data_IF_453156999342
#
_entry.id   IF_453156999342
#
_cell.length_a   1.000
_cell.length_b   1.000
_cell.length_c   1.000
_cell.angle_alpha   90.00
_cell.angle_beta   90.00
_cell.angle_gamma   90.00
#
_symmetry.space_group_name_H-M   'P 1'
#
loop_
_entity.id
_entity.type
_entity.pdbx_description
1 polymer ?
#
# COMPACT_ATOMS: atom_id res chain seq x y z
N UNK A 1 18.07 13.11 -14.68
CA UNK A 1 16.70 13.09 -15.28
C UNK A 1 16.04 14.14 -14.16
N UNK A 2 15.40 15.38 -14.38
CA UNK A 2 14.40 15.81 -13.17
C UNK A 2 13.14 14.67 -12.66
N UNK A 3 12.87 14.51 -11.81
CA UNK A 3 11.90 13.58 -11.05
C UNK A 3 10.47 14.03 -11.96
N UNK A 4 10.45 15.20 -12.78
CA UNK A 4 9.18 15.74 -13.34
C UNK A 4 9.54 15.41 -14.61
N UNK A 5 10.15 14.81 -15.55
CA UNK A 5 10.41 14.15 -16.68
C UNK A 5 9.82 12.76 -16.71
N UNK A 6 10.10 12.10 -15.61
CA UNK A 6 9.41 10.63 -15.43
C UNK A 6 7.84 10.48 -16.00
N UNK A 7 7.62 9.12 -17.05
CA UNK A 7 6.51 8.68 -17.26
C UNK A 7 6.12 7.39 -15.93
N UNK A 8 5.38 7.95 -14.86
CA UNK A 8 4.40 7.53 -13.67
C UNK A 8 3.18 6.80 -14.11
N UNK A 9 3.59 5.60 -14.03
CA UNK A 9 2.37 4.70 -14.08
C UNK A 9 1.64 3.88 -12.78
N UNK A 10 -0.10 4.23 -12.35
CA UNK A 10 -0.38 3.77 -10.95
C UNK A 10 -1.05 3.21 -11.13
N UNK A 11 -0.72 1.31 -10.84
CA UNK A 11 -1.66 0.01 -10.94
C UNK A 11 -2.40 0.02 -9.80
N UNK A 12 -3.99 0.07 -9.86
CA UNK A 12 -4.75 0.18 -8.77
C UNK A 12 -5.35 1.12 -9.02
N UNK A 13 -5.01 2.02 -9.71
CA UNK A 13 -5.81 3.72 -9.71
C UNK A 13 -7.07 3.73 -9.25
N UNK A 14 -7.83 3.38 -9.21
CA UNK A 14 -9.43 2.81 -8.57
C UNK A 14 -9.68 2.50 -7.28
N UNK A 15 -8.68 1.81 -6.52
CA UNK A 15 -8.33 2.13 -5.35
C UNK A 15 -8.01 2.57 -4.33
N UNK A 16 -8.23 2.98 -3.08
CA UNK A 16 -8.18 3.43 -1.87
C UNK A 16 -6.88 4.48 -1.87
N UNK A 17 -5.50 2.98 -2.10
CA UNK A 17 -4.05 3.43 -1.73
C UNK A 17 -3.61 4.05 -3.30
N UNK A 18 -4.27 3.87 -4.17
CA UNK A 18 -4.02 4.08 -5.88
C UNK A 18 -4.71 5.68 -6.31
N UNK A 19 -5.74 6.08 -5.90
CA UNK A 19 -6.31 7.39 -5.24
C UNK A 19 -5.28 7.69 -4.75
N UNK A 20 -5.39 8.08 -3.55
CA UNK A 20 -4.00 8.58 -2.43
C UNK A 20 -2.86 9.06 -3.35
N UNK A 21 -1.82 8.21 -3.84
CA UNK A 21 -0.62 8.28 -4.70
C UNK A 21 -1.15 9.14 -6.36
N UNK A 22 -2.50 9.22 -6.52
CA UNK A 22 -2.92 10.12 -7.58
C UNK A 22 -3.16 11.60 -7.11
N UNK A 23 -3.22 11.68 -5.63
CA UNK A 23 -3.94 12.97 -4.95
C UNK A 23 -2.32 13.50 -4.89
N UNK A 24 -1.51 12.51 -4.09
CA UNK A 24 -0.07 13.10 -4.22
C UNK A 24 0.47 13.82 -5.11
N UNK A 25 0.49 12.96 -6.48
CA UNK A 25 0.85 13.58 -7.28
C UNK A 25 0.44 14.53 -8.04
N UNK A 26 -0.84 15.25 -7.38
CA UNK A 26 -1.68 16.38 -8.03
C UNK A 26 -1.08 17.81 -7.33
N UNK A 27 -0.92 17.08 -5.52
CA UNK A 27 -0.31 18.22 -4.10
C UNK A 27 0.95 18.80 -4.66
N UNK A 28 1.78 17.86 -5.71
CA UNK A 28 3.42 18.27 -5.91
C UNK A 28 3.45 18.88 -7.31
N UNK A 29 2.35 19.22 -8.24
CA UNK A 29 2.21 19.54 -9.36
C UNK A 29 2.42 18.83 -10.26
N UNK A 30 2.40 17.69 -10.37
CA UNK A 30 3.16 16.25 -11.13
C UNK A 30 2.34 16.28 -12.31
N UNK A 31 3.12 16.74 -13.55
CA UNK A 31 2.21 17.19 -15.08
C UNK A 31 1.19 15.76 -15.26
N UNK A 32 -0.10 15.93 -15.93
CA UNK A 32 -1.35 15.25 -15.98
C UNK A 32 -0.52 14.08 -17.35
N UNK A 33 0.25 14.57 -18.25
CA UNK A 33 0.59 14.07 -19.59
C UNK A 33 1.69 12.73 -19.54
N UNK A 34 1.84 13.27 -18.31
CA UNK A 34 2.95 12.16 -17.32
C UNK A 34 2.49 11.28 -16.44
N UNK A 35 1.44 11.28 -16.57
CA UNK A 35 0.67 9.97 -15.61
C UNK A 35 0.02 8.92 -16.65
N UNK A 36 0.03 7.89 -16.45
CA UNK A 36 -0.27 6.38 -16.55
C UNK A 36 -1.42 5.70 -15.94
N UNK A 37 -2.51 5.80 -15.60
CA UNK A 37 -3.48 5.27 -14.33
C UNK A 37 -4.08 3.55 -14.97
N UNK A 38 -3.74 2.75 -14.55
CA UNK A 38 -4.11 1.47 -14.93
C UNK A 38 -4.91 0.64 -13.92
N UNK A 39 -5.60 0.04 -14.25
CA UNK A 39 -6.93 -1.16 -13.30
C UNK A 39 -6.89 -2.07 -14.53
N UNK A 40 -8.27 -3.07 -13.06
CA UNK A 40 -9.03 -4.27 -14.14
C UNK A 40 -9.38 -3.68 -15.14
N UNK A 41 -9.83 -4.54 -16.60
CA UNK A 41 -10.62 -4.50 -17.35
C UNK A 41 -11.67 -3.86 -16.87
N UNK A 42 -12.76 -4.26 -16.24
CA UNK A 42 -14.07 -3.61 -15.87
C UNK A 42 -13.61 -2.08 -15.70
N UNK A 43 -12.58 -1.75 -14.91
CA UNK A 43 -12.42 -0.19 -14.89
C UNK A 43 -11.59 0.42 -15.82
N UNK A 44 -11.32 -0.47 -16.89
CA UNK A 44 -10.68 0.40 -18.18
C UNK A 44 -11.43 1.47 -18.85
N UNK A 45 -11.24 2.23 -19.43
CA UNK A 45 -12.04 3.95 -20.34
C UNK A 45 -12.74 4.40 -19.62
N UNK A 46 -12.63 4.38 -18.21
CA UNK A 46 -12.94 5.28 -17.31
C UNK A 46 -12.58 6.91 -17.27
N UNK A 47 -12.45 7.69 -16.53
CA UNK A 47 -11.96 8.97 -16.53
C UNK A 47 -11.97 9.55 -15.31
N UNK A 48 -10.83 9.59 -14.53
CA UNK A 48 -10.21 10.06 -13.42
C UNK A 48 -10.26 11.58 -13.24
N UNK A 49 -10.75 12.28 -12.17
CA UNK A 49 -10.33 13.62 -12.63
C UNK A 49 -8.84 13.92 -11.96
N UNK A 50 -8.29 15.06 -12.56
CA UNK A 50 -6.66 15.15 -12.33
C UNK A 50 -6.67 16.78 -12.46
N UNK A 51 -6.94 17.63 -11.23
CA UNK A 51 -6.71 19.11 -11.24
C UNK A 51 -7.96 19.77 -12.04
N UNK A 52 -7.37 20.24 -13.43
CA UNK A 52 -8.48 20.68 -14.46
C UNK A 52 -8.36 19.93 -15.82
N UNK A 53 -7.61 18.56 -15.48
CA UNK A 53 -7.53 17.78 -16.58
C UNK A 53 -8.08 16.47 -16.14
N UNK A 54 -8.69 15.89 -17.03
CA UNK A 54 -8.74 14.51 -16.89
C UNK A 54 -8.23 13.28 -17.62
N UNK A 55 -7.71 12.18 -17.05
CA UNK A 55 -6.93 10.98 -17.32
C UNK A 55 -7.55 9.62 -17.23
N UNK A 56 -7.57 9.19 -18.85
CA UNK A 56 -8.24 7.91 -19.18
C UNK A 56 -7.63 6.70 -18.42
N UNK A 57 -8.60 6.05 -17.76
CA UNK A 57 -7.69 4.25 -16.90
C UNK A 57 -7.55 3.81 -18.33
N UNK A 58 -6.53 3.26 -18.05
CA UNK A 58 -6.28 1.90 -19.09
C UNK A 58 -6.24 0.65 -18.43
N UNK A 59 -6.06 -0.55 -19.29
CA UNK A 59 -6.22 -1.81 -18.53
C UNK A 59 -4.66 -2.08 -18.03
N UNK A 60 -4.37 -2.75 -16.88
CA UNK A 60 -3.26 -3.38 -16.71
C UNK A 60 -2.87 -4.44 -17.04
N UNK A 61 -2.74 -4.79 -18.27
CA UNK A 61 -1.55 -6.07 -18.79
C UNK A 61 -0.19 -6.39 -18.63
N UNK A 62 0.44 -7.17 -19.27
CA UNK A 62 1.41 -7.63 -19.04
C UNK A 62 2.27 -7.06 -19.92
N UNK A 63 1.73 -5.92 -21.10
CA UNK A 63 2.33 -5.36 -22.26
C UNK A 63 2.23 -4.19 -22.31
N UNK A 64 1.60 -3.11 -20.86
CA UNK A 64 1.19 -2.40 -20.52
C UNK A 64 2.09 -1.11 -20.35
N UNK A 65 3.27 -1.53 -19.83
CA UNK A 65 4.35 -0.55 -19.62
C UNK A 65 5.32 -0.54 -20.39
N UNK A 66 5.10 0.28 -21.80
CA UNK A 66 5.67 0.43 -22.55
C UNK A 66 6.00 2.16 -22.32
N UNK A 67 6.92 2.83 -22.26
CA UNK A 67 7.30 4.02 -22.28
C UNK A 67 7.06 4.79 -20.96
N UNK A 68 7.03 3.63 -19.70
CA UNK A 68 6.93 4.03 -18.23
C UNK A 68 8.22 3.97 -18.03
N UNK A 69 8.43 4.79 -16.74
CA UNK A 69 10.29 5.07 -16.16
C UNK A 69 9.54 4.28 -14.78
N UNK A 70 8.43 4.40 -13.98
CA UNK A 70 8.41 4.29 -12.88
C UNK A 70 7.16 3.59 -12.85
N UNK A 71 6.64 2.67 -12.24
CA UNK A 71 4.95 1.90 -12.05
C UNK A 71 4.63 1.85 -10.52
N UNK A 72 3.89 2.97 -9.72
CA UNK A 72 3.88 2.26 -8.37
C UNK A 72 2.22 1.51 -8.55
N UNK A 73 2.44 0.02 -7.93
CA UNK A 73 1.40 -0.97 -7.44
C UNK A 73 0.72 -0.90 -6.27
N UNK A 74 -0.24 -0.35 -6.94
CA UNK A 74 -1.05 -0.07 -5.52
C UNK A 74 -2.55 -0.97 -5.71
N UNK A 75 -2.16 -2.45 -6.28
CA UNK A 75 -2.87 -3.22 -6.02
C UNK A 75 -2.75 -4.70 -5.13
N UNK A 76 -3.75 -5.54 -5.16
CA UNK A 76 -3.40 -7.01 -4.90
C UNK A 76 -2.21 -7.30 -4.97
N UNK A 77 -1.85 -8.21 -4.26
CA UNK A 77 -0.91 -8.97 -4.66
C UNK A 77 -0.51 -10.23 -5.42
N UNK A 78 -2.03 -10.83 -5.86
CA UNK A 78 -1.78 -11.43 -7.34
C UNK A 78 -1.77 -10.54 -8.25
N UNK A 79 -2.05 -9.26 -8.43
CA UNK A 79 -1.53 -8.42 -9.52
C UNK A 79 0.00 -8.16 -9.34
N UNK A 80 0.43 -7.71 -8.62
CA UNK A 80 1.86 -7.65 -8.28
C UNK A 80 2.93 -8.95 -8.38
N UNK A 81 2.43 -10.14 -8.04
CA UNK A 81 3.22 -10.85 -8.39
C UNK A 81 2.98 -11.72 -10.01
N UNK A 82 1.92 -11.15 -10.56
CA UNK A 82 1.61 -11.18 -12.15
C UNK A 82 2.63 -9.95 -13.11
N UNK A 83 2.10 -8.95 -12.63
CA UNK A 83 2.21 -7.77 -13.81
C UNK A 83 3.95 -7.06 -13.17
N UNK A 84 4.12 -7.01 -12.28
CA UNK A 84 5.93 -6.32 -11.40
C UNK A 84 6.67 -6.90 -12.42
N UNK A 85 6.88 -8.01 -12.10
CA UNK A 85 8.35 -8.59 -13.21
C UNK A 85 7.75 -8.30 -14.46
N UNK A 86 6.93 -8.08 -15.14
CA UNK A 86 6.52 -7.69 -16.97
C UNK A 86 6.75 -6.49 -16.89
N UNK A 87 6.88 -5.62 -15.66
CA UNK A 87 6.94 -4.32 -15.76
C UNK A 87 8.37 -3.84 -16.15
N UNK A 88 9.19 -5.19 -14.77
CA UNK A 88 10.42 -4.94 -15.00
C UNK A 88 11.40 -5.42 -16.48
N UNK A 89 11.09 -6.26 -16.91
CA UNK A 89 11.22 -7.25 -18.31
C UNK A 89 11.07 -5.72 -19.07
N UNK A 90 10.08 -4.73 -19.04
CA UNK A 90 9.63 -3.22 -20.33
C UNK A 90 10.72 -2.46 -20.25
N UNK A 91 11.77 -2.67 -18.41
CA UNK A 91 12.61 -1.75 -18.42
C UNK A 91 12.25 -0.32 -17.55
N UNK A 92 10.79 -0.99 -16.91
CA UNK A 92 10.12 -0.57 -15.41
C UNK A 92 10.52 -0.54 -13.85
N UNK A 93 10.90 0.75 -13.46
CA UNK A 93 11.18 0.66 -11.94
C UNK A 93 10.00 0.34 -11.01
N UNK A 94 9.63 -0.38 -10.72
CA UNK A 94 8.32 -0.66 -9.55
C UNK A 94 8.56 -0.98 -8.27
N UNK A 95 7.59 0.45 -7.64
CA UNK A 95 7.91 0.60 -6.34
C UNK A 95 6.10 -0.39 -5.63
N UNK A 96 6.18 -1.58 -5.21
CA UNK A 96 4.95 -2.49 -4.69
C UNK A 96 4.55 -2.22 -3.72
N UNK A 97 3.67 -1.63 -2.99
CA UNK A 97 2.62 -1.51 -1.82
C UNK A 97 2.54 -3.06 -1.42
N UNK A 98 2.18 -3.65 -2.29
CA UNK A 98 1.81 -5.38 -2.18
C UNK A 98 2.50 -5.66 -0.61
N UNK A 99 1.82 -7.12 0.02
CA UNK A 99 2.87 -7.67 0.85
C UNK A 99 3.60 -8.74 0.17
N UNK A 100 3.61 -8.64 -1.05
CA UNK A 100 3.93 -10.21 -1.90
C UNK A 100 4.87 -10.06 -1.92
N UNK A 101 6.15 -9.22 -2.03
CA UNK A 101 7.35 -8.90 -2.23
C UNK A 101 8.00 -8.84 -1.15
N UNK A 102 7.56 -8.03 -0.55
CA UNK A 102 8.11 -7.67 1.38
C UNK A 102 9.16 -8.20 2.08
N UNK A 103 9.06 -9.58 1.78
CA UNK A 103 10.20 -10.71 3.23
C UNK A 103 11.02 -11.16 2.14
N UNK A 104 10.54 -11.20 0.27
CA UNK A 104 11.76 -11.61 -0.47
C UNK A 104 12.66 -11.19 -0.78
N UNK A 105 14.21 -11.95 0.03
CA UNK A 105 15.49 -11.39 0.03
C UNK A 105 16.19 -10.53 -0.56
N UNK A 106 15.48 -10.64 -2.09
CA UNK A 106 16.25 -9.90 -3.83
C UNK A 106 15.69 -8.64 -3.70
N UNK A 107 14.41 -8.79 -2.74
CA UNK A 107 13.55 -6.66 -3.04
C UNK A 107 13.92 -6.34 -1.67
N UNK A 108 14.50 -5.25 -1.95
CA UNK A 108 14.08 -4.29 -0.49
C UNK A 108 12.79 -3.61 -0.14
N UNK A 109 12.88 -3.28 0.84
CA UNK A 109 11.86 -3.09 2.06
C UNK A 109 12.00 -1.76 2.18
N UNK A 110 11.99 -0.38 1.91
CA UNK A 110 12.19 0.50 1.87
C UNK A 110 11.35 1.60 2.53
N UNK A 111 11.97 2.15 3.81
CA UNK A 111 11.59 3.84 4.57
C UNK A 111 12.35 4.57 4.12
N UNK A 112 12.09 5.61 3.12
CA UNK A 112 13.07 6.73 3.15
C UNK A 112 13.87 7.27 4.23
N UNK A 113 13.53 7.40 4.98
CA UNK A 113 13.69 7.85 6.29
C UNK A 113 14.43 6.94 7.33
N UNK A 114 14.61 6.13 6.93
CA UNK A 114 15.22 4.96 8.04
C UNK A 114 16.37 4.40 6.79
N UNK A 115 16.16 3.68 5.45
CA UNK A 115 17.29 2.95 4.73
C UNK A 115 17.19 3.21 3.31
N UNK A 116 17.13 4.54 3.18
CA UNK A 116 16.92 4.68 1.81
C UNK A 116 18.00 4.44 0.88
N UNK A 117 19.60 4.02 1.18
CA UNK A 117 20.48 3.47 0.41
C UNK A 117 19.99 1.76 0.05
N UNK A 118 18.92 1.17 0.83
CA UNK A 118 18.55 0.03 0.42
C UNK A 118 17.72 0.10 -1.46
N UNK A 119 17.70 0.99 -1.24
CA UNK A 119 16.69 1.53 -2.79
C UNK A 119 17.37 1.05 -3.88
N UNK A 120 18.91 1.22 -3.75
CA UNK A 120 20.73 0.54 -4.74
C UNK A 120 20.63 -0.67 -4.75
N UNK A 121 20.20 -1.59 -4.11
CA UNK A 121 20.28 -3.22 -4.19
C UNK A 121 18.78 -3.56 -4.72
N UNK A 122 18.14 -3.40 -5.92
CA UNK A 122 17.24 -4.12 -6.56
C UNK A 122 17.16 -4.71 -7.91
N UNK A 123 16.36 -5.72 -7.92
CA UNK A 123 16.39 -6.15 -9.75
C UNK A 123 15.16 -5.65 -10.31
N UNK A 124 15.07 -4.50 -10.08
CA UNK A 124 13.67 -3.19 -10.58
C UNK A 124 12.74 -3.13 -9.96
N UNK A 125 12.52 -4.27 -8.99
CA UNK A 125 11.44 -3.88 -7.52
C UNK A 125 12.00 -3.64 -6.42
N UNK A 126 11.23 -2.66 -6.07
CA UNK A 126 11.31 -2.44 -4.61
C UNK A 126 10.01 -2.48 -3.48
N UNK A 127 10.06 -2.61 -2.42
CA UNK A 127 8.52 -2.78 -1.53
C UNK A 127 8.10 -1.71 -0.82
N UNK A 128 6.94 -1.25 -0.73
CA UNK A 128 6.95 -0.47 0.93
C UNK A 128 6.19 -1.02 1.78
N UNK A 129 7.13 -0.80 3.12
CA UNK A 129 6.29 -2.01 4.29
C UNK A 129 4.34 -1.79 3.94
N UNK A 130 4.09 -2.02 5.44
CA UNK A 130 2.73 -2.35 5.97
C UNK A 130 2.83 -0.85 6.58
N UNK A 131 1.16 -0.15 6.39
CA UNK A 131 0.88 1.03 7.02
C UNK A 131 0.91 0.99 8.49
N UNK A 132 0.89 0.45 9.12
CA UNK A 132 1.77 -0.35 10.82
C UNK A 132 3.05 -0.48 10.86
N UNK A 133 3.59 -0.81 10.15
CA UNK A 133 5.57 -1.27 10.28
C UNK A 133 6.05 0.38 9.89
N UNK A 134 5.78 1.17 8.97
CA UNK A 134 6.03 1.92 8.66
C UNK A 134 6.40 3.05 9.28
N UNK A 135 5.46 3.98 10.47
CA UNK A 135 5.48 4.80 11.41
C UNK A 135 6.08 3.94 12.41
N UNK A 136 6.15 3.05 12.83
CA UNK A 136 6.61 2.19 13.70
C UNK A 136 8.28 2.09 13.98
N UNK A 137 8.75 2.18 12.44
CA UNK A 137 10.05 1.81 12.33
C UNK A 137 10.86 3.15 12.14
N UNK A 138 9.83 3.90 11.84
CA UNK A 138 10.21 5.67 12.18
C UNK A 138 10.70 5.95 13.30
N UNK A 139 10.03 5.48 14.16
CA UNK A 139 10.51 5.81 15.65
C UNK A 139 11.17 5.23 16.26
N UNK A 140 11.44 4.04 16.00
CA UNK A 140 12.59 2.77 16.78
C UNK A 140 14.12 3.35 16.31
N UNK A 141 13.89 4.06 14.41
CA UNK A 141 14.99 4.64 13.85
C UNK A 141 15.69 5.54 14.87
N UNK A 142 14.94 6.15 15.14
CA UNK A 142 15.03 7.64 16.18
C UNK A 142 15.63 7.22 17.41
N UNK A 143 14.53 6.14 18.15
CA UNK A 143 15.01 5.66 19.37
C UNK A 143 16.48 4.63 19.44
N UNK A 144 16.63 4.05 18.67
CA UNK A 144 17.78 3.34 18.86
C UNK A 144 19.35 3.92 18.70
N UNK A 145 19.13 5.24 17.89
CA UNK A 145 20.21 6.20 18.17
C UNK A 145 20.67 7.24 19.42
N UNK A 146 19.84 6.99 20.52
CA UNK A 146 19.85 7.45 21.57
C UNK A 146 20.48 5.97 22.80
N UNK A 147 19.79 4.62 22.64
CA UNK A 147 19.85 3.78 23.17
C UNK A 147 19.70 2.49 22.68
N UNK A 148 20.39 1.33 22.45
CA UNK A 148 20.06 0.07 22.35
C UNK A 148 18.55 -0.38 22.71
N UNK A 149 17.73 -0.89 22.24
CA UNK A 149 16.70 -1.46 22.06
C UNK A 149 16.50 -2.63 22.12
N UNK A 150 15.66 -3.01 23.47
CA UNK A 150 15.98 -4.92 24.04
C UNK A 150 14.33 -5.39 23.32
N UNK A 151 13.40 -4.57 23.84
CA UNK A 151 12.15 -5.39 23.92
C UNK A 151 11.08 -3.78 23.38
N UNK A 152 10.28 -4.29 22.54
CA UNK A 152 9.13 -3.44 22.63
C UNK A 152 8.04 -3.83 22.52
N UNK A 153 6.72 -3.34 23.07
CA UNK A 153 5.65 -3.63 22.96
C UNK A 153 4.42 -2.72 22.65
N UNK A 154 3.65 -3.06 21.14
CA UNK A 154 2.65 -1.84 20.66
C UNK A 154 1.20 -2.36 20.88
N UNK A 155 0.56 -1.38 21.33
CA UNK A 155 -1.10 -2.13 20.89
C UNK A 155 -1.53 -0.60 19.76
N UNK A 156 -2.19 -1.08 18.53
CA UNK A 156 -2.05 -0.53 17.38
C UNK A 156 -3.92 -0.46 17.94
N UNK A 157 -4.06 0.58 16.75
CA UNK A 157 -5.52 1.41 16.80
C UNK A 157 -5.86 1.65 15.44
N UNK A 158 -6.12 0.80 14.80
CA UNK A 158 -6.21 0.36 13.50
C UNK A 158 -7.33 1.27 12.65
N UNK A 159 -7.65 2.05 11.43
CA UNK A 159 -9.23 2.56 11.33
C UNK A 159 -9.21 1.77 10.55
N UNK A 160 -10.59 1.25 10.44
CA UNK A 160 -11.29 0.23 8.99
C UNK A 160 -11.19 0.83 7.53
N UNK A 161 -10.53 1.84 7.42
CA UNK A 161 -9.84 1.95 5.88
C UNK A 161 -8.85 1.47 5.78
N UNK A 162 -8.26 0.45 6.56
CA UNK A 162 -7.19 -0.28 6.19
C UNK A 162 -8.08 -1.94 5.30
N UNK A 163 -9.31 -1.94 5.46
CA UNK A 163 -10.28 -3.03 4.95
C UNK A 163 -10.44 -2.43 3.28
N UNK A 164 -10.15 -1.20 2.78
CA UNK A 164 -10.40 -0.63 1.51
C UNK A 164 -11.76 0.30 2.07
N UNK A 165 -12.16 0.29 0.64
CA UNK A 165 -13.58 0.95 0.66
C UNK A 165 -14.98 0.57 1.08
N UNK A 166 -14.84 -0.76 1.60
CA UNK A 166 -15.79 -1.89 1.88
C UNK A 166 -15.97 -1.45 3.31
N UNK A 167 -14.81 -2.06 3.75
CA UNK A 167 -14.68 -1.42 5.77
C UNK A 167 -15.18 0.02 6.10
N UNK A 168 -14.88 1.03 5.40
CA UNK A 168 -15.29 2.05 5.43
C UNK A 168 -17.12 2.48 5.32
N UNK A 169 -17.68 2.03 4.52
CA UNK A 169 -18.86 1.97 3.88
C UNK A 169 -20.07 1.37 5.11
N UNK A 170 -19.68 -0.31 5.23
CA UNK A 170 -19.61 -0.94 6.51
C UNK A 170 -19.79 -0.25 7.94
N UNK A 171 -18.79 0.14 7.76
CA UNK A 171 -18.80 1.04 9.49
C UNK A 171 -20.19 2.38 9.92
N UNK A 172 -19.87 3.28 8.46
CA UNK A 172 -20.81 4.10 8.35
C UNK A 172 -22.19 4.02 8.43
N UNK A 173 -22.95 2.50 7.79
CA UNK A 173 -24.13 1.53 7.76
C UNK A 173 -24.34 1.08 8.90
N UNK A 174 -23.46 0.51 9.64
CA UNK A 174 -23.69 -0.22 11.37
C UNK A 174 -23.84 1.33 11.76
N UNK A 175 -22.73 2.25 11.87
CA UNK A 175 -23.50 3.43 13.22
C UNK A 175 -24.73 4.09 12.45
N UNK A 176 -25.13 4.24 11.25
CA UNK A 176 -26.47 4.54 11.50
C UNK A 176 -27.77 3.50 11.85
N UNK A 177 -27.61 2.80 11.24
CA UNK A 177 -28.16 1.54 11.81
C UNK A 177 -28.34 1.43 13.27
N UNK A 178 -27.60 1.27 14.01
CA UNK A 178 -27.22 1.04 15.29
C UNK A 178 -27.99 2.22 16.61
N UNK A 179 -27.18 3.85 15.53
CA UNK A 179 -27.96 4.89 16.05
C UNK A 179 -29.37 4.78 15.91
N UNK A 180 -30.12 4.67 14.91
CA UNK A 180 -31.81 4.17 14.59
C UNK A 180 -31.99 3.12 15.54
N UNK A 181 -31.92 1.95 16.66
CA UNK A 181 -31.74 1.19 17.49
C UNK A 181 -32.01 0.24 15.95
N UNK A 182 -31.53 -0.05 15.35
CA UNK A 182 -32.00 -1.05 14.74
C UNK A 182 -30.74 -2.21 14.80
N UNK A 183 -30.00 -3.50 13.69
CA UNK A 183 -29.44 -4.28 13.97
C UNK A 183 -28.01 -3.67 12.72
N UNK A 184 -27.02 -3.66 13.56
CA UNK A 184 -25.87 -3.89 12.64
C UNK A 184 -25.64 -5.18 11.82
N UNK A 185 -26.01 -4.43 10.58
CA UNK A 185 -25.50 -5.55 9.21
C UNK A 185 -24.18 -6.25 9.13
N UNK A 186 -23.50 -7.53 9.13
CA UNK A 186 -22.12 -7.84 9.38
C UNK A 186 -22.07 -8.02 7.79
N UNK A 187 -21.07 -7.63 7.00
CA UNK A 187 -20.13 -8.13 5.74
C UNK A 187 -19.06 -8.27 5.36
N UNK A 188 -18.04 -7.66 5.84
CA UNK A 188 -17.08 -7.41 5.91
C UNK A 188 -16.41 -7.89 6.90
N UNK A 189 -16.50 -7.64 8.53
CA UNK A 189 -16.32 -7.65 9.34
C UNK A 189 -17.11 -8.84 10.15
N UNK A 190 -16.47 -10.17 10.91
CA UNK A 190 -17.07 -11.11 11.12
C UNK A 190 -18.02 -10.61 12.68
N UNK A 191 -17.75 -9.24 13.16
CA UNK A 191 -18.55 -8.96 14.43
C UNK A 191 -18.81 -7.51 13.91
N UNK A 192 -19.23 -6.92 14.72
CA UNK A 192 -19.71 -5.09 14.42
C UNK A 192 -18.76 -4.39 14.99
N UNK A 193 -18.41 -3.50 14.22
CA UNK A 193 -17.00 -2.69 14.37
C UNK A 193 -18.00 -0.95 14.63
N UNK A 194 -18.66 -1.17 14.00
CA UNK A 194 -19.69 0.40 15.26
C UNK A 194 -19.96 0.44 16.10
N UNK A 195 -19.17 1.07 17.01
CA UNK A 195 -19.04 1.67 18.42
C UNK A 195 -18.72 0.23 19.24
N UNK A 196 -17.32 -0.65 18.50
CA UNK A 196 -17.01 -1.87 19.31
C UNK A 196 -15.18 -1.60 18.23
N UNK A 197 -14.65 -2.48 19.35
CA UNK A 197 -13.14 -2.88 18.65
C UNK A 197 -12.66 -4.17 18.61
N UNK A 198 -12.44 -4.63 17.58
CA UNK A 198 -11.82 -6.13 17.09
C UNK A 198 -10.59 -6.02 17.50
N UNK A 199 -10.08 -6.96 18.29
CA UNK A 199 -8.55 -7.17 18.57
C UNK A 199 -8.63 -8.62 17.44
N UNK A 200 -8.17 -8.23 16.09
CA UNK A 200 -7.84 -9.36 15.36
C UNK A 200 -8.04 -8.48 14.01
N UNK A 201 -6.80 -8.36 13.19
CA UNK A 201 -6.64 -8.14 12.09
C UNK A 201 -5.80 -8.91 11.02
N UNK A 202 -6.22 -9.28 9.93
CA UNK A 202 -5.67 -10.38 8.69
C UNK A 202 -5.57 -11.98 9.65
N UNK A 203 -5.48 -12.68 9.03
CA UNK A 203 -5.59 -14.02 9.61
C UNK A 203 -4.44 -14.75 10.78
N UNK A 204 -5.31 -15.69 12.10
CA UNK A 204 -4.65 -15.88 12.98
C UNK A 204 -3.87 -17.14 12.35
N UNK A 205 -2.14 -16.92 12.69
CA UNK A 205 -0.98 -17.74 12.80
C UNK A 205 -1.16 -18.96 13.43
N UNK A 206 -0.51 -19.79 13.53
CA UNK A 206 -0.67 -21.22 14.95
C UNK A 206 0.10 -21.19 16.20
N UNK A 207 0.70 -19.80 16.09
CA UNK A 207 1.37 -19.28 17.66
C UNK A 207 0.30 -18.70 17.92
N UNK A 208 -1.18 -17.86 17.77
CA UNK A 208 -2.04 -17.43 18.37
C UNK A 208 -1.30 -15.48 17.58
N UNK A 209 -0.40 -15.20 17.07
CA UNK A 209 -0.32 -14.00 16.65
C UNK A 209 -1.30 -14.20 15.36
N UNK A 210 -1.98 -12.92 14.99
CA UNK A 210 -2.17 -12.58 13.78
C UNK A 210 -1.26 -12.50 12.31
N UNK A 211 -1.41 -12.56 11.16
CA UNK A 211 -0.61 -11.96 10.00
C UNK A 211 -0.37 -10.32 9.91
N UNK A 212 -1.05 -9.69 10.66
CA UNK A 212 -0.46 -8.04 10.81
C UNK A 212 0.07 -7.88 11.81
N UNK A 213 0.48 -8.43 13.05
CA UNK A 213 1.46 -8.60 14.23
C UNK A 213 2.72 -9.12 13.56
N UNK A 214 2.66 -9.77 12.96
CA UNK A 214 4.09 -11.18 12.45
C UNK A 214 4.14 -10.25 11.10
N UNK A 215 3.88 -9.10 10.67
CA UNK A 215 4.33 -8.56 9.42
C UNK A 215 4.55 -7.07 10.03
N UNK A 216 4.53 -6.63 11.17
CA UNK A 216 5.06 -5.54 11.67
C UNK A 216 6.49 -6.28 12.78
N UNK A 217 6.30 -7.07 13.06
CA UNK A 217 7.73 -8.15 13.69
C UNK A 217 9.00 -7.84 12.33
N UNK A 218 8.19 -8.44 11.44
CA UNK A 218 9.61 -9.02 10.27
C UNK A 218 9.47 -8.24 9.39
N UNK A 219 9.21 -7.14 9.16
CA UNK A 219 8.78 -5.66 8.40
C UNK A 219 10.01 -5.12 8.95
N UNK A 220 9.75 -4.94 10.67
CA UNK A 220 10.36 -3.55 11.60
C UNK A 220 11.90 -4.49 11.65
N UNK A 221 12.29 -6.04 11.48
CA UNK A 221 14.08 -6.44 11.76
C UNK A 221 14.72 -5.93 9.74
N UNK A 222 13.49 -6.13 9.09
CA UNK A 222 14.05 -6.12 7.46
C UNK A 222 14.86 -4.67 7.59
N UNK A 223 13.90 -3.88 8.01
CA UNK A 223 13.78 -2.17 7.63
C UNK A 223 15.09 -1.93 8.26
N UNK A 224 15.07 -2.34 9.82
CA UNK A 224 16.11 -1.65 10.59
C UNK A 224 17.49 -2.43 10.39
N UNK A 225 17.74 -3.47 10.02
CA UNK A 225 18.72 -4.53 9.67
C UNK A 225 18.95 -4.74 10.94
N UNK A 226 18.05 -5.38 11.62
CA UNK A 226 18.57 -5.84 13.73
C UNK A 226 17.30 -7.26 13.46
N UNK A 227 17.93 -7.87 13.54
CA UNK A 227 17.60 -9.38 13.65
C UNK A 227 17.29 -9.97 14.66
#
# INVERSE_FOLDING_TARGET
MNSRDLNIAIVGATGAAGGTALQLLLERDYPADKITLMASSRSAGREIQYGDDHIVISEAAPDSFHGIDVAIFAAGGLVSRRLAPRAVEQGVFVIDKGSIFRMEPSIPLVVPEVNADDIEWHPGIVSTPNCTSTPFVMVLDALRELSAIKAVTVATYQSVTGSGSAGQQELIQQSENVLGGTKADLDVYPHQIAFNILPHVDDFLTGGYTKEEQKMLNESRKILHDE
#
